data_IF_444639083043
#
_entry.id   IF_444639083043
#
_cell.length_a   1.000
_cell.length_b   1.000
_cell.length_c   1.000
_cell.angle_alpha   90.00
_cell.angle_beta   90.00
_cell.angle_gamma   90.00
#
_symmetry.space_group_name_H-M   'P 1'
#
loop_
_entity.id
_entity.type
_entity.pdbx_description
1 polymer ?
#
# COMPACT_ATOMS: atom_id res chain seq x y z
N UNK A 1 24.18 4.93 8.44
CA UNK A 1 25.13 5.70 8.02
C UNK A 1 25.07 6.02 6.35
N UNK A 2 24.76 7.32 5.80
CA UNK A 2 25.27 7.45 4.64
C UNK A 2 26.18 7.28 3.46
N UNK A 3 25.41 6.67 2.58
CA UNK A 3 26.47 6.13 1.40
C UNK A 3 27.09 7.53 0.16
N UNK A 4 28.23 6.83 -0.25
CA UNK A 4 28.98 8.40 -1.28
C UNK A 4 27.72 8.92 -2.20
N UNK A 5 26.76 8.05 -2.60
CA UNK A 5 25.62 8.18 -3.33
C UNK A 5 24.60 9.23 -2.62
N UNK A 6 24.19 8.95 -1.30
CA UNK A 6 23.51 9.80 -0.61
C UNK A 6 24.22 11.45 -0.58
N UNK A 7 25.24 11.09 -0.06
CA UNK A 7 25.96 12.64 -0.31
C UNK A 7 25.77 13.72 -0.87
N UNK A 8 25.84 12.97 -2.23
CA UNK A 8 26.00 13.21 -3.54
C UNK A 8 24.84 14.05 -3.72
N UNK A 9 23.36 12.97 -3.85
CA UNK A 9 22.25 13.23 -3.98
C UNK A 9 21.72 14.25 -3.07
N UNK A 10 21.59 14.20 -1.76
CA UNK A 10 21.76 15.81 -0.88
C UNK A 10 22.21 17.19 -1.08
N UNK A 11 23.37 16.97 -1.22
CA UNK A 11 24.38 18.05 -1.61
C UNK A 11 23.33 19.02 -2.83
N UNK A 12 22.82 18.04 -4.27
CA UNK A 12 22.54 18.23 -5.23
C UNK A 12 21.21 19.43 -4.99
N UNK A 13 20.04 19.40 -3.49
CA UNK A 13 19.41 20.17 -3.55
C UNK A 13 19.74 21.26 -2.65
N UNK A 14 20.95 21.59 -2.55
CA UNK A 14 21.94 22.96 -2.03
C UNK A 14 20.85 23.23 -0.64
N UNK A 15 20.64 22.08 -0.04
CA UNK A 15 19.79 22.74 1.69
C UNK A 15 20.79 22.87 3.15
N UNK A 16 21.95 23.20 2.35
CA UNK A 16 23.48 23.20 3.51
C UNK A 16 23.42 21.55 3.77
N UNK A 17 24.60 21.50 5.03
CA UNK A 17 24.99 20.42 5.62
C UNK A 17 24.37 19.52 6.71
N UNK A 18 24.77 18.29 6.11
CA UNK A 18 23.71 17.27 6.70
C UNK A 18 24.35 17.12 8.38
N UNK A 19 23.44 17.46 8.98
CA UNK A 19 23.42 17.36 10.52
C UNK A 19 23.61 15.88 11.24
N UNK A 20 22.79 15.14 11.00
CA UNK A 20 22.19 13.93 11.17
C UNK A 20 21.52 12.89 10.25
N UNK A 21 22.00 11.68 10.57
CA UNK A 21 20.66 10.84 9.27
C UNK A 21 20.70 9.39 10.40
N UNK A 22 19.50 8.83 9.54
CA UNK A 22 18.93 7.98 10.28
C UNK A 22 18.13 6.85 9.22
N UNK A 23 18.06 5.60 9.51
CA UNK A 23 17.77 4.29 8.56
C UNK A 23 16.80 3.92 9.34
N UNK A 24 15.55 4.33 8.89
CA UNK A 24 14.55 3.65 9.36
C UNK A 24 14.18 2.06 9.45
N UNK A 25 14.27 1.34 10.39
CA UNK A 25 13.85 -0.09 10.73
C UNK A 25 12.76 -0.69 9.72
N UNK A 26 11.58 -0.04 9.57
CA UNK A 26 10.75 0.04 8.48
C UNK A 26 10.90 0.33 7.26
N UNK A 27 10.37 -0.17 6.07
CA UNK A 27 10.22 0.09 4.93
C UNK A 27 10.85 -1.14 3.55
N UNK A 28 9.99 -1.91 2.93
CA UNK A 28 10.62 -2.95 1.84
C UNK A 28 10.57 -2.62 0.78
N UNK A 29 10.12 -1.78 0.10
CA UNK A 29 10.46 -1.94 -1.57
C UNK A 29 11.56 -0.48 -2.00
N UNK A 30 11.52 0.54 -1.29
CA UNK A 30 12.30 1.59 -1.81
C UNK A 30 13.20 2.29 -0.31
N UNK A 31 14.69 2.49 -0.33
CA UNK A 31 15.81 2.45 0.61
C UNK A 31 15.32 4.29 1.00
N UNK A 32 15.01 4.34 1.97
CA UNK A 32 14.89 5.71 2.68
C UNK A 32 15.60 6.05 3.75
N UNK A 33 15.73 7.47 3.67
CA UNK A 33 17.01 7.92 4.88
C UNK A 33 16.67 9.19 5.14
N UNK A 34 15.94 9.28 6.97
CA UNK A 34 15.90 10.31 7.44
C UNK A 34 16.68 11.11 7.77
N UNK A 35 17.08 12.67 7.30
CA UNK A 35 18.10 13.71 7.12
C UNK A 35 17.84 14.80 8.44
N UNK A 36 18.57 15.30 9.07
CA UNK A 36 18.42 16.48 9.39
C UNK A 36 19.66 17.39 8.63
N UNK A 37 18.99 18.70 7.55
CA UNK A 37 19.52 19.60 7.10
C UNK A 37 19.61 21.14 7.75
N UNK A 38 20.50 21.85 7.54
CA UNK A 38 19.85 23.37 8.25
C UNK A 38 18.71 23.73 7.73
N UNK A 39 18.29 23.33 6.42
CA UNK A 39 17.10 23.67 6.32
C UNK A 39 15.73 22.88 6.63
N UNK A 40 15.63 21.95 7.28
CA UNK A 40 14.65 20.92 7.87
C UNK A 40 15.16 19.98 8.03
N UNK A 41 14.10 19.17 8.75
CA UNK A 41 14.10 17.55 8.19
C UNK A 41 13.42 17.05 7.25
N UNK A 42 14.10 16.39 6.08
CA UNK A 42 13.87 15.40 5.38
C UNK A 42 13.64 14.19 5.33
N UNK A 43 13.10 13.25 4.64
CA UNK A 43 13.20 11.75 3.77
C UNK A 43 13.88 11.92 2.55
N UNK A 44 15.08 11.19 2.39
CA UNK A 44 15.55 10.90 0.96
C UNK A 44 15.37 9.76 0.81
N UNK A 45 14.64 9.47 -0.17
CA UNK A 45 14.14 8.26 -0.92
C UNK A 45 15.48 7.68 -2.27
N UNK A 46 16.13 6.60 -2.13
CA UNK A 46 16.49 5.99 -3.40
C UNK A 46 15.63 4.95 -3.71
N UNK A 47 15.36 4.84 -5.27
CA UNK A 47 14.21 4.13 -6.00
C UNK A 47 14.81 2.76 -6.32
N UNK A 48 14.74 2.13 -5.59
CA UNK A 48 14.85 0.56 -6.15
C UNK A 48 14.83 -0.32 -7.31
N UNK A 49 13.83 0.03 -8.17
CA UNK A 49 13.57 0.15 -9.23
C UNK A 49 13.51 1.15 -10.22
N UNK A 50 14.36 1.73 -10.63
CA UNK A 50 14.20 3.52 -11.48
C UNK A 50 13.82 3.15 -13.02
N UNK A 51 12.20 3.38 -12.18
CA UNK A 51 11.57 3.60 -13.46
C UNK A 51 11.44 5.07 -13.82
N UNK A 52 11.73 6.14 -14.59
CA UNK A 52 11.43 7.09 -14.02
C UNK A 52 9.86 7.74 -14.66
N UNK A 53 9.54 6.92 -15.93
CA UNK A 53 8.00 7.22 -16.07
C UNK A 53 6.55 6.61 -14.57
N UNK A 54 7.14 5.74 -14.05
CA UNK A 54 6.49 5.29 -12.76
C UNK A 54 6.81 6.49 -11.42
N UNK A 55 7.74 6.65 -11.25
CA UNK A 55 8.86 8.43 -10.45
C UNK A 55 7.78 9.83 -10.57
N UNK A 56 7.65 10.03 -12.17
CA UNK A 56 7.14 11.07 -12.48
C UNK A 56 5.60 11.05 -12.74
N UNK A 57 5.34 9.91 -12.69
CA UNK A 57 4.00 9.89 -11.71
C UNK A 57 3.62 10.19 -10.52
N UNK A 58 3.95 9.30 -10.23
CA UNK A 58 4.10 9.80 -8.16
C UNK A 58 4.06 10.66 -7.96
N UNK A 59 5.12 11.67 -8.40
CA UNK A 59 5.06 13.01 -8.34
C UNK A 59 4.18 14.06 -8.41
N UNK A 60 3.52 13.56 -9.66
CA UNK A 60 2.50 14.30 -9.92
C UNK A 60 1.10 14.01 -9.24
N UNK A 61 0.85 12.62 -9.61
CA UNK A 61 -0.26 12.62 -8.52
C UNK A 61 -0.28 12.79 -7.01
N UNK A 62 0.60 13.33 -6.28
CA UNK A 62 1.53 14.06 -4.99
C UNK A 62 1.13 15.65 -5.18
N UNK A 63 1.43 15.82 -6.13
CA UNK A 63 1.18 17.57 -6.59
C UNK A 63 -0.25 17.50 -6.95
N UNK A 64 -1.20 16.85 -7.66
CA UNK A 64 -2.17 17.06 -8.05
C UNK A 64 -3.31 16.71 -6.82
N UNK A 65 -2.80 16.00 -5.88
CA UNK A 65 -3.42 16.15 -4.33
C UNK A 65 -3.49 16.81 -3.29
N UNK A 66 -2.62 17.34 -3.63
CA UNK A 66 -1.80 18.41 -2.41
C UNK A 66 -2.63 19.64 -3.02
N UNK A 67 -2.84 19.88 -4.38
CA UNK A 67 -3.64 20.99 -4.85
C UNK A 67 -4.76 21.73 -4.56
N UNK A 68 -5.35 20.11 -4.01
CA UNK A 68 -6.28 19.86 -3.33
C UNK A 68 -6.95 19.75 -1.99
N UNK A 69 -5.62 20.03 -1.40
CA UNK A 69 -5.73 20.08 0.36
C UNK A 69 -5.87 18.79 1.14
N UNK A 70 -5.44 17.73 0.29
CA UNK A 70 -4.97 16.27 0.61
C UNK A 70 -3.35 16.14 1.07
N UNK A 71 -3.78 15.75 2.55
CA UNK A 71 -2.45 16.06 3.18
C UNK A 71 -1.28 15.13 2.51
N UNK A 72 -0.31 15.62 2.30
CA UNK A 72 0.46 14.72 1.37
C UNK A 72 2.11 15.87 1.60
N UNK A 73 3.41 14.86 1.58
CA UNK A 73 4.31 15.42 1.56
C UNK A 73 4.97 15.85 0.21
N UNK A 74 5.05 16.92 -0.12
CA UNK A 74 5.46 17.37 -2.04
C UNK A 74 6.99 16.89 -1.67
N UNK A 75 7.15 16.62 -3.30
CA UNK A 75 8.76 16.17 -3.12
C UNK A 75 9.58 17.73 -2.96
N UNK A 76 10.39 18.15 -2.63
CA UNK A 76 10.93 19.12 -2.49
C UNK A 76 12.19 19.46 -3.89
N UNK A 77 11.92 20.59 -4.29
CA UNK A 77 12.07 20.74 -5.91
C UNK A 77 13.77 20.89 -5.55
N UNK A 78 14.40 20.65 -6.71
CA UNK A 78 16.11 20.93 -7.04
C UNK A 78 15.86 22.15 -7.40
N UNK A 79 17.37 22.59 -7.76
CA UNK A 79 17.02 24.45 -8.22
C UNK A 79 17.25 24.73 -9.69
N UNK A 80 16.90 23.53 -10.40
CA UNK A 80 16.36 23.75 -11.62
C UNK A 80 14.97 23.25 -11.78
N UNK A 81 14.07 23.16 -10.78
CA UNK A 81 12.23 22.77 -10.31
C UNK A 81 12.43 21.89 -10.95
N UNK A 82 13.43 20.38 -11.11
CA UNK A 82 13.38 19.07 -11.09
C UNK A 82 12.43 18.64 -9.58
N UNK A 83 12.19 17.30 -9.37
CA UNK A 83 12.05 16.63 -8.22
C UNK A 83 12.87 15.23 -8.51
N UNK A 84 13.45 14.98 -9.24
CA UNK A 84 14.15 13.76 -9.15
C UNK A 84 15.53 14.04 -9.41
N UNK A 85 16.58 13.89 -8.55
CA UNK A 85 17.60 13.86 -9.00
C UNK A 85 18.37 12.28 -9.40
N UNK A 86 19.14 12.53 -10.60
CA UNK A 86 19.52 10.84 -11.08
C UNK A 86 20.96 10.81 -11.04
N UNK A 87 21.97 10.23 -11.20
CA UNK A 87 23.27 9.27 -11.66
C UNK A 87 23.28 8.11 -11.71
N UNK A 88 23.96 7.99 -12.62
CA UNK A 88 24.12 6.29 -12.79
C UNK A 88 23.08 5.34 -12.79
N UNK A 89 21.74 6.03 -13.72
CA UNK A 89 20.65 5.35 -13.82
C UNK A 89 20.15 4.93 -12.20
N UNK A 90 20.56 5.63 -10.96
CA UNK A 90 19.63 5.54 -10.05
C UNK A 90 19.07 6.70 -9.76
N UNK A 91 18.06 6.48 -9.29
CA UNK A 91 17.10 7.78 -8.92
C UNK A 91 16.84 8.30 -7.43
N UNK A 92 16.70 9.69 -7.30
CA UNK A 92 16.77 10.02 -6.02
C UNK A 92 15.48 11.15 -5.56
N UNK A 93 15.04 11.27 -4.24
CA UNK A 93 14.15 11.79 -4.57
C UNK A 93 14.29 12.72 -3.07
N UNK A 94 13.68 13.67 -2.71
CA UNK A 94 13.67 14.51 -1.25
C UNK A 94 12.13 14.96 -0.68
N UNK A 95 11.51 14.22 0.33
CA UNK A 95 10.45 14.64 0.74
C UNK A 95 10.55 15.47 2.27
N UNK A 96 10.32 16.59 2.52
CA UNK A 96 9.62 16.95 3.80
C UNK A 96 9.49 15.73 4.79
N UNK A 97 10.28 15.63 5.99
CA UNK A 97 9.97 14.87 7.02
C UNK A 97 8.28 15.06 7.68
N UNK A 98 7.47 13.94 6.98
CA UNK A 98 6.09 13.85 7.83
C UNK A 98 5.46 14.36 9.59
N UNK A 99 4.58 15.37 9.44
CA UNK A 99 4.24 15.50 10.83
C UNK A 99 3.47 14.37 11.57
N UNK A 100 3.54 14.61 12.98
CA UNK A 100 2.71 13.86 13.21
C UNK A 100 3.59 12.32 13.84
N UNK A 101 2.22 11.69 14.08
CA UNK A 101 2.91 10.13 14.45
C UNK A 101 2.40 8.86 13.57
N UNK A 102 2.74 8.13 13.36
CA UNK A 102 1.74 6.70 12.77
C UNK A 102 1.72 6.09 14.19
N UNK A 103 0.36 5.55 13.56
CA UNK A 103 -0.64 4.89 14.57
C UNK A 103 -0.48 2.96 14.11
N UNK A 104 -0.13 2.45 15.39
CA UNK A 104 0.16 0.77 14.79
C UNK A 104 -1.26 0.29 14.43
N UNK A 105 -0.88 -0.99 13.89
CA UNK A 105 -1.83 -1.85 13.42
C UNK A 105 -2.92 -2.58 14.76
N UNK A 106 -4.19 -2.41 14.96
CA UNK A 106 -4.89 -2.89 15.94
C UNK A 106 -4.76 -1.47 17.58
N UNK A 107 -4.14 -0.34 16.87
CA UNK A 107 -3.81 0.67 18.31
C UNK A 107 -4.80 1.79 17.89
N UNK A 108 -5.08 1.85 16.50
CA UNK A 108 -5.87 2.76 16.02
C UNK A 108 -7.39 2.93 16.81
N UNK A 109 -7.52 4.24 17.26
CA UNK A 109 -9.02 4.40 18.26
C UNK A 109 -9.76 5.01 16.95
N UNK A 110 -11.18 4.97 17.53
CA UNK A 110 -12.19 5.22 16.41
C UNK A 110 -11.96 6.62 15.84
N UNK A 111 -11.32 7.85 16.31
CA UNK A 111 -11.09 9.17 15.82
C UNK A 111 -10.08 9.02 14.53
N UNK A 112 -8.49 8.23 15.13
CA UNK A 112 -8.10 7.48 13.77
C UNK A 112 -8.67 7.35 12.68
N UNK A 113 -9.45 6.16 12.86
CA UNK A 113 -10.26 5.40 11.79
C UNK A 113 -11.08 5.95 11.17
N UNK A 114 -11.72 6.82 11.73
CA UNK A 114 -12.19 8.20 10.76
C UNK A 114 -12.08 9.08 10.32
N UNK A 115 -10.93 9.62 10.78
CA UNK A 115 -9.56 10.31 10.16
C UNK A 115 -9.40 9.56 9.02
N UNK A 116 -9.00 8.66 9.05
CA UNK A 116 -8.66 7.99 8.03
C UNK A 116 -9.39 7.56 7.02
N UNK A 117 -10.68 7.17 6.83
CA UNK A 117 -11.90 7.23 6.28
C UNK A 117 -12.47 8.23 5.42
N UNK A 118 -12.09 9.32 6.10
CA UNK A 118 -12.35 10.99 5.52
C UNK A 118 -11.29 11.22 4.93
N UNK A 119 -10.18 10.98 5.01
CA UNK A 119 -9.02 10.70 4.34
C UNK A 119 -8.57 10.35 3.06
N UNK A 120 -8.77 8.69 2.74
CA UNK A 120 -8.95 8.30 1.64
C UNK A 120 -10.48 8.72 1.05
N UNK A 121 -11.43 9.41 1.61
CA UNK A 121 -12.48 9.78 0.44
C UNK A 121 -12.06 10.93 -0.19
N UNK A 122 -11.23 11.90 0.60
CA UNK A 122 -10.66 13.01 0.01
C UNK A 122 -9.82 13.02 -0.85
N UNK A 123 -8.87 12.07 -0.88
CA UNK A 123 -7.86 11.43 -2.03
C UNK A 123 -8.94 11.21 -2.97
N UNK A 124 -10.06 10.39 -3.22
CA UNK A 124 -11.02 9.55 -4.32
C UNK A 124 -11.57 11.32 -4.48
N UNK A 125 -12.05 11.99 -3.62
CA UNK A 125 -13.14 13.22 -4.61
C UNK A 125 -11.66 14.16 -5.05
N UNK A 126 -10.37 14.49 -4.86
CA UNK A 126 -9.62 15.51 -5.14
C UNK A 126 -9.08 15.25 -6.67
N UNK A 127 -9.59 13.83 -6.67
CA UNK A 127 -9.19 12.96 -8.53
C UNK A 127 -10.13 13.01 -9.19
N UNK A 128 -11.35 13.23 -8.50
CA UNK A 128 -12.91 12.99 -9.22
C UNK A 128 -12.88 13.73 -10.67
N UNK A 129 -12.29 14.93 -11.20
CA UNK A 129 -11.91 15.79 -12.44
C UNK A 129 -10.65 15.34 -12.94
N UNK A 130 -9.80 14.54 -12.41
CA UNK A 130 -8.65 13.95 -13.13
C UNK A 130 -9.30 13.29 -14.48
N UNK A 131 -8.47 13.31 -15.33
CA UNK A 131 -8.90 12.24 -16.92
C UNK A 131 -8.03 11.24 -16.47
N UNK A 132 -9.08 10.09 -16.22
CA UNK A 132 -8.67 8.72 -16.15
C UNK A 132 -7.97 7.95 -17.13
N UNK A 133 -8.32 8.66 -18.24
CA UNK A 133 -7.13 7.97 -19.41
C UNK A 133 -5.50 8.63 -19.37
N UNK A 134 -5.80 9.28 -18.49
CA UNK A 134 -3.70 9.88 -18.55
C UNK A 134 -3.58 9.07 -17.11
N UNK A 135 -4.29 8.80 -16.33
CA UNK A 135 -3.57 7.88 -15.00
C UNK A 135 -2.92 6.51 -15.43
N UNK A 136 -1.80 6.51 -14.70
CA UNK A 136 -1.21 4.70 -14.84
C UNK A 136 -2.31 3.89 -14.67
N UNK A 137 -2.77 2.64 -15.19
CA UNK A 137 -3.08 1.89 -14.47
C UNK A 137 -2.37 0.95 -13.32
N UNK A 138 -3.38 0.81 -12.41
CA UNK A 138 -3.19 -0.17 -11.77
C UNK A 138 -3.45 -1.69 -12.10
N UNK A 139 -2.00 -2.37 -11.52
CA UNK A 139 -2.27 -3.70 -12.21
C UNK A 139 -3.04 -4.72 -11.16
N UNK A 140 -4.87 -5.03 -11.56
CA UNK A 140 -5.32 -6.01 -11.23
C UNK A 140 -5.56 -7.23 -11.78
N UNK A 141 -4.53 -8.07 -12.10
CA UNK A 141 -4.13 -9.08 -13.00
C UNK A 141 -4.62 -10.19 -12.28
N UNK A 142 -6.10 -10.93 -12.60
CA UNK A 142 -6.22 -11.99 -12.26
C UNK A 142 -5.67 -13.40 -12.77
N UNK A 143 -4.66 -13.99 -12.92
CA UNK A 143 -3.75 -15.00 -13.69
C UNK A 143 -3.70 -16.18 -12.18
N UNK A 144 -4.75 -16.72 -12.02
CA UNK A 144 -4.92 -18.22 -11.03
C UNK A 144 -3.75 -19.76 -11.78
N UNK A 145 -3.83 -19.83 -12.53
CA UNK A 145 -2.71 -20.67 -13.43
C UNK A 145 -1.46 -20.32 -13.09
N UNK A 146 -0.88 -19.36 -13.34
CA UNK A 146 0.71 -19.03 -13.15
C UNK A 146 0.85 -18.60 -11.46
N UNK A 147 -0.06 -18.58 -10.33
CA UNK A 147 -0.26 -18.71 -9.31
C UNK A 147 -0.24 -19.89 -8.96
N UNK A 148 -0.73 -20.62 -8.85
CA UNK A 148 -1.06 -22.48 -8.99
C UNK A 148 0.52 -23.23 -9.02
N UNK A 149 1.21 -22.67 -10.53
CA UNK A 149 2.24 -22.90 -10.82
C UNK A 149 3.52 -22.20 -9.85
N UNK A 150 3.60 -21.31 -9.33
CA UNK A 150 4.41 -21.16 -8.35
C UNK A 150 4.72 -21.19 -6.99
N UNK A 151 3.39 -22.16 -6.39
CA UNK A 151 3.37 -22.10 -4.71
C UNK A 151 4.33 -23.24 -4.76
N UNK A 152 5.01 -24.36 -5.48
CA UNK A 152 5.48 -25.33 -5.40
C UNK A 152 7.10 -24.83 -5.42
N UNK A 153 6.88 -24.04 -5.78
CA UNK A 153 8.78 -23.08 -5.59
C UNK A 153 8.84 -22.42 -4.28
N UNK A 154 7.53 -21.90 -3.85
CA UNK A 154 7.71 -21.35 -2.65
C UNK A 154 7.70 -22.38 -1.60
N UNK A 155 7.00 -23.28 -1.68
CA UNK A 155 6.64 -24.44 -0.55
C UNK A 155 8.42 -25.06 -0.79
N UNK A 156 8.97 -25.63 -2.14
CA UNK A 156 10.25 -26.08 -1.58
C UNK A 156 11.18 -25.00 -1.20
N UNK A 157 11.31 -23.74 -1.35
CA UNK A 157 12.49 -23.07 -0.45
C UNK A 157 12.04 -23.21 0.72
N UNK A 158 10.59 -22.99 1.15
CA UNK A 158 10.67 -22.80 2.97
C UNK A 158 10.98 -24.67 3.74
N UNK A 159 10.89 -25.78 2.66
CA UNK A 159 11.53 -27.17 3.01
C UNK A 159 12.90 -27.10 3.01
N UNK A 160 13.33 -26.05 1.97
CA UNK A 160 14.77 -26.47 2.01
C UNK A 160 15.64 -25.52 3.10
N UNK A 161 14.92 -24.76 4.40
CA UNK A 161 15.68 -24.39 5.34
C UNK A 161 15.89 -25.09 6.11
N UNK A 162 17.00 -24.67 6.48
CA UNK A 162 17.79 -25.68 7.79
C UNK A 162 17.42 -25.74 8.95
N UNK A 163 16.09 -24.77 9.39
CA UNK A 163 15.25 -24.55 10.32
C UNK A 163 13.80 -24.08 9.77
N UNK A 164 13.14 -25.11 10.59
CA UNK A 164 11.71 -24.68 10.14
C UNK A 164 11.15 -24.22 11.33
N UNK A 165 10.60 -22.61 11.48
CA UNK A 165 9.77 -22.75 13.09
C UNK A 165 8.12 -22.95 12.91
N UNK A 166 7.70 -22.66 13.73
CA UNK A 166 6.41 -22.47 13.37
C UNK A 166 5.63 -21.39 12.38
N UNK A 167 6.78 -20.32 12.15
CA UNK A 167 6.12 -19.63 11.03
C UNK A 167 6.24 -20.36 9.95
N UNK A 168 7.33 -20.56 9.60
CA UNK A 168 7.68 -21.76 8.17
C UNK A 168 6.17 -23.15 7.86
N UNK A 169 6.24 -23.63 9.11
CA UNK A 169 4.87 -25.00 9.44
C UNK A 169 3.71 -24.13 8.89
N UNK A 170 3.47 -22.89 9.76
CA UNK A 170 1.93 -22.18 9.40
C UNK A 170 1.85 -21.73 7.48
N UNK A 171 3.06 -21.24 7.21
CA UNK A 171 3.32 -21.07 5.70
C UNK A 171 3.43 -21.95 4.86
N UNK A 172 3.56 -23.24 5.33
CA UNK A 172 3.15 -24.66 4.44
C UNK A 172 1.54 -24.68 4.40
N UNK A 173 1.33 -24.57 5.91
CA UNK A 173 -0.30 -25.17 5.98
C UNK A 173 -1.01 -24.29 5.34
N UNK A 174 -0.83 -22.91 4.78
CA UNK A 174 -1.72 -22.02 4.50
C UNK A 174 -1.04 -21.74 3.01
N UNK A 175 0.02 -21.79 2.76
CA UNK A 175 -0.26 -22.11 0.89
C UNK A 175 -1.02 -23.70 0.54
N UNK A 176 -0.82 -24.44 1.25
CA UNK A 176 -1.33 -25.67 0.74
C UNK A 176 -3.04 -25.69 0.60
N UNK A 177 -3.73 -24.97 1.80
CA UNK A 177 -4.72 -24.30 1.78
C UNK A 177 -5.60 -23.86 0.74
N UNK A 178 -4.47 -22.22 0.46
CA UNK A 178 -5.01 -21.48 -0.74
C UNK A 178 -4.79 -21.92 -1.90
N UNK A 179 -3.87 -22.98 -2.57
CA UNK A 179 -3.34 -23.91 -3.42
C UNK A 179 -5.01 -24.47 -3.73
N UNK A 180 -5.42 -25.43 -3.13
CA UNK A 180 -6.64 -26.34 -3.04
C UNK A 180 -8.11 -25.14 -3.35
N UNK A 181 -8.04 -24.20 -2.61
CA UNK A 181 -8.92 -23.10 -2.77
C UNK A 181 -9.06 -22.47 -4.12
N UNK A 182 -7.83 -21.93 -4.45
CA UNK A 182 -7.44 -21.61 -5.77
C UNK A 182 -8.19 -22.21 -7.09
N UNK A 183 -7.83 -24.08 -6.54
CA UNK A 183 -7.60 -24.69 -7.75
C UNK A 183 -9.38 -24.94 -7.99
N UNK A 184 -10.04 -25.31 -7.39
CA UNK A 184 -11.44 -24.85 -7.06
C UNK A 184 -12.43 -24.36 -7.50
N UNK A 185 -11.85 -23.20 -7.28
CA UNK A 185 -12.40 -21.70 -7.13
C UNK A 185 -11.90 -21.12 -8.53
N UNK A 186 -11.16 -21.61 -9.22
CA UNK A 186 -10.96 -20.96 -10.79
C UNK A 186 -12.31 -20.27 -11.53
N UNK A 187 -13.10 -20.47 -11.65
CA UNK A 187 -14.22 -19.94 -12.02
C UNK A 187 -14.55 -18.56 -11.44
N UNK A 188 -14.24 -18.24 -10.06
CA UNK A 188 -14.76 -17.14 -9.36
C UNK A 188 -13.80 -16.36 -10.30
N UNK A 189 -12.94 -16.24 -10.99
CA UNK A 189 -11.61 -15.72 -11.66
C UNK A 189 -11.85 -14.73 -13.43
N UNK A 190 -13.15 -15.82 -13.74
CA UNK A 190 -13.92 -15.46 -15.02
C UNK A 190 -14.70 -13.85 -14.95
N UNK A 191 -14.29 -13.38 -15.73
CA UNK A 191 -15.11 -11.80 -15.43
C UNK A 191 -14.56 -11.06 -14.53
N UNK A 192 -13.88 -11.38 -13.61
CA UNK A 192 -13.23 -10.20 -12.55
C UNK A 192 -12.15 -9.12 -13.25
N UNK A 193 -11.47 -9.35 -14.23
CA UNK A 193 -11.38 -7.82 -15.15
C UNK A 193 -12.19 -7.03 -15.37
N UNK A 194 -13.26 -7.47 -15.87
CA UNK A 194 -14.83 -6.58 -16.64
C UNK A 194 -15.51 -5.90 -15.62
N UNK A 195 -15.51 -6.79 -14.76
CA UNK A 195 -16.59 -6.23 -13.71
C UNK A 195 -16.24 -5.44 -12.71
N UNK A 196 -14.66 -5.45 -12.11
CA UNK A 196 -13.64 -4.55 -12.03
C UNK A 196 -13.88 -2.84 -12.96
N UNK A 197 -13.33 -2.88 -14.29
CA UNK A 197 -13.80 -2.01 -15.58
C UNK A 197 -14.75 -1.49 -15.62
N UNK A 198 -16.03 -1.82 -14.89
CA UNK A 198 -17.36 -1.39 -14.84
C UNK A 198 -17.73 -0.75 -14.03
N UNK A 199 -16.60 -0.68 -12.46
CA UNK A 199 -17.27 0.07 -11.54
C UNK A 199 -16.28 1.01 -11.54
N UNK A 200 -17.15 2.25 -10.77
CA UNK A 200 -16.37 3.33 -10.60
C UNK A 200 -14.93 3.96 -10.39
N UNK A 201 -14.24 4.25 -11.96
CA UNK A 201 -12.92 4.18 -11.56
C UNK A 201 -12.21 5.87 -10.82
N UNK A 202 -11.28 5.39 -10.25
CA UNK A 202 -10.34 6.39 -9.65
C UNK A 202 -9.22 6.46 -10.16
N UNK A 203 -8.23 7.77 -9.22
CA UNK A 203 -6.99 7.49 -9.04
C UNK A 203 -6.86 7.34 -7.66
N UNK A 204 -6.31 6.16 -6.97
CA UNK A 204 -5.97 5.80 -6.41
C UNK A 204 -4.21 5.97 -5.07
N UNK A 205 -4.29 6.54 -4.38
CA UNK A 205 -3.17 6.26 -3.34
C UNK A 205 -2.64 4.42 -3.52
N UNK A 206 -3.41 3.66 -3.59
CA UNK A 206 -2.42 2.44 -4.41
C UNK A 206 -2.18 1.44 -2.96
N UNK A 207 -2.06 2.18 -2.25
CA UNK A 207 -0.86 0.92 -0.46
C UNK A 207 -1.74 1.79 0.23
N UNK A 208 -3.13 2.58 0.74
CA UNK A 208 -3.13 2.99 1.66
C UNK A 208 -3.55 2.13 2.58
N UNK A 209 -2.76 2.54 4.03
CA UNK A 209 -2.74 1.73 5.08
C UNK A 209 -2.04 2.37 6.40
N UNK A 210 -1.81 1.77 7.55
CA UNK A 210 -1.42 2.54 8.55
C UNK A 210 -0.12 2.97 8.47
N UNK A 211 0.51 2.39 7.92
CA UNK A 211 2.34 2.69 8.41
C UNK A 211 2.55 4.04 7.17
N UNK A 212 1.80 3.72 6.27
CA UNK A 212 1.53 5.23 5.35
C UNK A 212 0.74 6.44 6.00
N UNK A 213 0.40 6.65 6.90
CA UNK A 213 -0.38 7.60 7.91
C UNK A 213 0.20 8.36 8.48
N UNK A 214 0.10 9.24 8.87
CA UNK A 214 0.66 9.86 9.91
C UNK A 214 -0.42 11.21 10.63
N UNK A 215 -0.72 10.95 11.80
CA UNK A 215 -2.02 11.74 12.73
C UNK A 215 -0.94 12.76 13.54
N UNK A 216 -2.00 13.91 13.65
CA UNK A 216 -1.57 15.08 14.68
C UNK A 216 -3.00 15.82 14.86
N UNK A 217 -3.21 15.90 16.09
CA UNK A 217 -4.78 16.77 16.16
C UNK A 217 -5.99 16.11 15.75
N UNK A 218 -5.89 14.48 15.72
CA UNK A 218 -6.97 13.93 15.56
C UNK A 218 -7.79 13.58 14.10
N UNK A 219 -6.50 14.41 13.66
CA UNK A 219 -6.77 14.18 12.36
C UNK A 219 -5.12 13.51 11.14
N UNK A 220 -5.61 13.22 9.74
CA UNK A 220 -4.59 12.72 9.43
C UNK A 220 -3.50 14.00 8.43
N UNK A 221 -2.28 13.95 9.06
CA UNK A 221 -1.28 15.03 8.78
C UNK A 221 -0.75 14.93 7.69
N UNK A 222 -0.24 13.37 7.25
CA UNK A 222 0.23 13.61 6.00
C UNK A 222 -0.04 11.75 5.34
N UNK A 223 0.09 11.71 4.52
CA UNK A 223 -0.11 10.43 3.16
C UNK A 223 1.32 10.32 2.99
N UNK A 224 2.06 9.60 3.19
CA UNK A 224 3.41 9.18 2.44
C UNK A 224 2.81 7.52 1.12
N UNK A 225 4.29 7.31 0.52
CA UNK A 225 4.08 6.31 0.09
C UNK A 225 3.20 5.92 -1.25
N UNK A 226 3.48 6.81 -2.06
CA UNK A 226 2.58 7.09 -3.62
C UNK A 226 3.13 6.79 -4.45
N UNK A 227 3.85 5.34 -4.90
CA UNK A 227 4.60 4.79 -5.77
C UNK A 227 3.77 3.90 -6.11
N UNK A 228 2.55 3.15 -5.29
CA UNK A 228 1.31 2.20 -6.39
C UNK A 228 -0.06 2.71 -6.22
N UNK A 229 0.12 4.21 -6.87
CA UNK A 229 -1.03 5.30 -6.94
C UNK A 229 -0.79 4.64 -8.56
N UNK A 230 -2.56 5.12 -9.03
CA UNK A 230 -2.51 4.17 -10.44
C UNK A 230 -4.36 4.34 -10.13
N UNK A 231 -4.95 4.41 -11.36
CA UNK A 231 -6.05 4.39 -12.03
C UNK A 231 -6.85 2.73 -11.56
N UNK A 232 -7.73 2.74 -10.92
CA UNK A 232 -9.05 1.53 -10.65
C UNK A 232 -10.11 1.71 -9.84
N UNK A 233 -10.75 1.02 -9.08
CA UNK A 233 -11.88 0.95 -8.83
C UNK A 233 -11.96 1.50 -7.30
N UNK A 234 -12.70 2.58 -6.85
CA UNK A 234 -12.58 3.18 -5.79
C UNK A 234 -12.67 2.32 -4.30
N UNK A 235 -13.72 1.59 -4.64
CA UNK A 235 -14.74 0.41 -3.96
C UNK A 235 -13.55 -0.48 -3.82
N UNK A 236 -12.17 -0.73 -3.88
CA UNK A 236 -11.68 -2.17 -4.32
C UNK A 236 -10.51 -1.21 -3.31
N UNK A 237 -10.23 -0.16 -3.40
CA UNK A 237 -8.74 0.56 -1.82
C UNK A 237 -9.14 0.63 -0.91
N UNK A 238 -11.16 0.88 -0.64
CA UNK A 238 -11.64 1.19 0.57
C UNK A 238 -11.96 -0.16 1.33
N UNK A 239 -12.06 -1.37 0.66
CA UNK A 239 -11.84 -2.50 0.85
C UNK A 239 -10.42 -3.53 1.47
N UNK A 240 -9.48 -2.68 0.59
CA UNK A 240 -7.99 -2.83 0.89
C UNK A 240 -7.61 -2.29 2.87
N UNK A 241 -8.58 -1.53 2.43
CA UNK A 241 -7.83 -0.59 3.53
C UNK A 241 -9.04 -1.21 5.04
N UNK A 242 -10.36 -1.54 4.52
CA UNK A 242 -10.89 -2.60 5.76
C UNK A 242 -10.51 -3.76 5.81
N UNK A 243 -9.88 -4.99 4.62
CA UNK A 243 -9.27 -5.40 4.84
C UNK A 243 -7.72 -5.72 6.16
N UNK A 244 -6.85 -5.04 5.15
CA UNK A 244 -5.59 -4.95 6.01
C UNK A 244 -5.49 -4.29 6.98
N UNK A 245 -5.76 -3.18 6.93
CA UNK A 245 -6.00 -1.77 8.35
C UNK A 245 -6.31 -2.33 9.13
N UNK A 246 -7.81 -2.79 8.89
CA UNK A 246 -8.57 -2.74 10.24
C UNK A 246 -8.94 -4.14 10.33
N UNK A 247 -8.54 -5.45 9.40
CA UNK A 247 -9.08 -6.57 10.03
C UNK A 247 -10.12 -7.31 9.85
N UNK A 248 -11.20 -6.51 8.79
CA UNK A 248 -12.38 -6.53 8.95
C UNK A 248 -13.14 -6.24 10.19
N UNK A 249 -12.44 -5.65 11.33
CA UNK A 249 -13.26 -5.64 12.40
C UNK A 249 -14.35 -4.56 12.46
N UNK A 250 -15.91 -5.55 12.69
CA UNK A 250 -17.04 -4.68 12.14
C UNK A 250 -17.48 -3.42 12.92
N UNK A 251 -16.47 -3.28 14.22
CA UNK A 251 -17.05 -1.46 14.60
C UNK A 251 -15.97 -1.03 13.99
N UNK A 252 -14.80 -1.16 13.81
CA UNK A 252 -13.84 -0.02 13.40
C UNK A 252 -14.14 -0.21 11.79
N UNK A 253 -14.76 -1.04 11.27
CA UNK A 253 -15.29 -0.65 9.61
C UNK A 253 -16.42 -0.01 9.37
N UNK A 254 -17.44 0.18 10.16
CA UNK A 254 -18.77 1.05 10.37
C UNK A 254 -17.96 2.51 10.50
N UNK A 255 -17.14 2.75 11.49
CA UNK A 255 -16.54 4.27 11.22
C UNK A 255 -15.64 4.40 10.08
N UNK A 256 -15.08 3.67 9.96
CA UNK A 256 -14.19 4.31 8.43
C UNK A 256 -15.20 4.00 7.11
N UNK A 257 -16.36 3.61 6.93
CA UNK A 257 -17.30 3.36 6.06
C UNK A 257 -17.89 5.05 6.30
N UNK A 258 -18.65 4.86 7.35
CA UNK A 258 -19.35 6.48 7.33
C UNK A 258 -18.73 7.54 7.30
N UNK A 259 -17.61 7.70 7.97
CA UNK A 259 -17.03 8.87 7.83
C UNK A 259 -16.33 9.10 6.14
N UNK A 260 -15.98 7.81 5.75
CA UNK A 260 -15.43 8.40 3.65
C UNK A 260 -17.00 8.29 3.51
N UNK A 261 -18.18 8.00 3.23
CA UNK A 261 -19.52 8.60 3.08
C UNK A 261 -19.86 9.50 3.31
N UNK A 262 -19.51 10.24 4.37
CA UNK A 262 -19.64 11.71 4.33
C UNK A 262 -19.46 12.80 3.66
N UNK A 263 -17.81 12.37 3.17
CA UNK A 263 -17.04 13.11 2.26
C UNK A 263 -17.35 12.75 0.69
N UNK A 264 -17.27 11.42 0.38
CA UNK A 264 -17.38 10.96 -0.84
C UNK A 264 -19.11 9.46 -0.69
N UNK A 265 -19.77 9.76 -1.79
CA UNK A 265 -20.55 8.16 -1.59
C UNK A 265 -20.03 7.51 -2.38
N UNK A 266 -20.37 6.28 -1.43
CA UNK A 266 -20.08 5.07 -1.57
C UNK A 266 -21.09 3.89 -1.41
N UNK A 267 -22.13 3.79 -2.67
CA UNK A 267 -23.35 2.89 -2.41
C UNK A 267 -22.77 1.26 -2.16
N UNK A 268 -23.70 0.59 -1.33
CA UNK A 268 -23.61 -0.80 -0.58
C UNK A 268 -22.97 -1.17 -2.15
N UNK A 269 -23.92 -1.30 -3.00
CA UNK A 269 -23.98 -2.11 -4.34
C UNK A 269 -22.20 -2.31 -4.62
N UNK A 270 -21.42 -1.20 -4.74
CA UNK A 270 -20.38 -0.80 -5.40
C UNK A 270 -19.59 -1.69 -4.36
N UNK A 271 -19.93 -1.38 -2.93
CA UNK A 271 -18.96 -2.27 -2.29
C UNK A 271 -19.01 -3.84 -2.22
N UNK A 272 -20.28 -4.24 -2.44
CA UNK A 272 -20.77 -5.63 -2.78
C UNK A 272 -19.93 -5.87 -4.05
N UNK A 273 -19.90 -5.97 -4.61
CA UNK A 273 -19.38 -5.85 -6.20
C UNK A 273 -17.69 -6.08 -6.51
N UNK A 274 -17.13 -4.69 -5.65
CA UNK A 274 -15.78 -4.60 -5.12
C UNK A 274 -15.04 -6.08 -4.44
N UNK A 275 -15.87 -6.51 -3.53
CA UNK A 275 -15.65 -7.41 -2.11
C UNK A 275 -15.41 -8.67 -2.96
N UNK A 276 -16.32 -9.08 -3.93
CA UNK A 276 -16.97 -10.15 -4.83
C UNK A 276 -14.96 -10.34 -5.67
N UNK A 277 -14.64 -9.22 -6.29
CA UNK A 277 -13.41 -9.15 -7.32
C UNK A 277 -12.20 -9.21 -6.43
N UNK A 278 -12.33 -8.14 -5.32
CA UNK A 278 -11.28 -8.11 -4.18
C UNK A 278 -11.08 -9.32 -3.21
N UNK A 279 -11.84 -10.09 -2.97
CA UNK A 279 -11.89 -11.65 -2.76
C UNK A 279 -10.92 -12.47 -3.68
N UNK A 280 -10.81 -12.41 -4.98
CA UNK A 280 -9.64 -13.44 -6.27
C UNK A 280 -8.76 -12.75 -5.73
N UNK A 281 -8.24 -11.08 -5.88
CA UNK A 281 -7.37 -10.44 -5.94
C UNK A 281 -6.63 -10.90 -4.73
N UNK A 282 -7.35 -11.02 -3.55
CA UNK A 282 -6.73 -10.88 -2.23
C UNK A 282 -6.41 -12.70 -1.79
N UNK A 283 -7.12 -13.50 -2.47
CA UNK A 283 -6.66 -15.03 -2.31
C UNK A 283 -5.44 -15.53 -3.24
N UNK A 284 -5.34 -14.71 -4.29
CA UNK A 284 -4.09 -14.99 -5.48
C UNK A 284 -3.03 -14.40 -5.30
N UNK A 285 -2.96 -13.79 -4.05
CA UNK A 285 -1.63 -12.91 -3.17
C UNK A 285 -1.05 -13.48 -2.80
N UNK A 286 0.38 -13.66 -3.34
CA UNK A 286 1.28 -14.48 -2.65
C UNK A 286 3.19 -13.83 -2.56
N UNK A 287 2.76 -12.19 -2.83
CA UNK A 287 3.98 -11.06 -2.49
C UNK A 287 4.68 -11.63 -1.48
N UNK A 288 3.91 -11.27 -0.11
CA UNK A 288 4.70 -11.99 1.17
C UNK A 288 5.96 -13.36 1.63
N UNK A 289 5.15 -14.20 0.77
CA UNK A 289 5.69 -15.89 0.69
C UNK A 289 7.10 -16.10 -0.14
N UNK A 290 6.89 -14.92 -1.90
CA UNK A 290 7.73 -14.99 -2.49
C UNK A 290 8.91 -13.77 -2.19
N UNK A 291 8.66 -12.42 -1.80
CA UNK A 291 9.56 -11.47 -1.03
C UNK A 291 10.24 -12.43 0.21
N UNK A 292 9.71 -13.26 1.27
CA UNK A 292 10.85 -13.94 2.15
C UNK A 292 11.89 -14.83 1.67
N UNK A 293 10.69 -16.20 1.02
CA UNK A 293 11.06 -16.84 0.85
C UNK A 293 12.13 -17.28 -0.46
N UNK A 294 11.94 -16.54 -1.60
CA UNK A 294 12.38 -16.39 -2.95
C UNK A 294 13.73 -15.52 -3.30
N UNK A 295 13.01 -13.98 -2.64
CA UNK A 295 14.07 -13.09 -2.69
C UNK A 295 14.74 -12.58 -1.42
N UNK A 296 14.60 -13.40 -0.58
CA UNK A 296 15.44 -13.05 0.60
C UNK A 296 14.84 -11.85 1.52
N UNK A 297 13.56 -11.33 1.36
CA UNK A 297 13.88 -9.97 1.78
C UNK A 297 12.76 -10.06 3.93
N UNK A 298 13.82 -10.25 4.67
CA UNK A 298 13.50 -10.54 5.89
C UNK A 298 12.48 -9.31 6.54
N UNK A 299 12.61 -8.08 5.52
CA UNK A 299 11.75 -7.03 6.32
C UNK A 299 9.82 -7.34 6.19
N UNK A 300 9.92 -8.35 5.21
CA UNK A 300 8.65 -8.94 4.36
C UNK A 300 8.64 -9.78 5.37
N UNK A 301 9.02 -10.56 6.53
CA UNK A 301 8.61 -11.70 7.09
C UNK A 301 7.19 -10.87 8.39
N UNK A 302 7.55 -9.95 8.85
CA UNK A 302 6.59 -9.14 9.73
C UNK A 302 4.87 -9.03 9.31
N UNK A 303 4.55 -9.84 7.64
CA UNK A 303 3.58 -9.56 7.05
C UNK A 303 3.49 -10.69 7.15
N UNK A 304 3.73 -12.18 7.26
CA UNK A 304 3.66 -13.59 7.42
C UNK A 304 2.45 -13.79 8.87
N UNK A 305 1.47 -14.10 8.29
CA UNK A 305 -0.04 -14.39 9.69
C UNK A 305 0.33 -15.86 9.99
N UNK A 306 0.18 -15.86 11.64
CA UNK A 306 -0.07 -16.85 11.96
C UNK A 306 -1.49 -17.49 11.69
N UNK A 307 -1.60 -18.81 11.81
CA UNK A 307 -3.12 -19.57 11.77
C UNK A 307 -3.55 -20.20 10.13
N UNK A 308 -4.60 -20.27 10.48
CA UNK A 308 -4.86 -21.05 9.16
C UNK A 308 -5.31 -19.90 7.90
N UNK A 309 -5.22 -20.24 6.84
CA UNK A 309 -6.03 -19.31 5.35
C UNK A 309 -7.52 -19.54 5.59
N UNK A 310 -8.34 -18.54 5.77
CA UNK A 310 -9.38 -18.15 5.29
C UNK A 310 -9.58 -17.53 4.01
N UNK A 311 -10.21 -17.70 3.04
CA UNK A 311 -10.99 -17.14 2.61
C UNK A 311 -11.04 -15.80 2.19
N UNK A 312 -11.41 -14.99 1.33
CA UNK A 312 -11.66 -13.49 1.80
C UNK A 312 -13.37 -13.69 1.90
N UNK A 313 -13.74 -14.49 1.12
CA UNK A 313 -15.27 -14.75 0.70
C UNK A 313 -15.75 -15.02 2.07
N UNK A 314 -15.03 -15.78 2.91
CA UNK A 314 -15.79 -16.22 4.09
C UNK A 314 -15.52 -15.19 5.19
N UNK A 315 -14.32 -14.22 5.18
CA UNK A 315 -14.00 -13.55 6.01
C UNK A 315 -15.02 -11.98 5.89
N UNK A 316 -15.57 -11.81 4.54
CA UNK A 316 -16.45 -11.04 4.18
C UNK A 316 -18.18 -11.08 4.89
N UNK A 317 -18.63 -12.43 4.61
CA UNK A 317 -19.57 -12.73 5.20
C UNK A 317 -19.48 -12.81 6.55
N UNK A 318 -18.58 -13.23 7.25
CA UNK A 318 -18.33 -13.01 8.79
C UNK A 318 -18.48 -11.53 9.10
N UNK A 319 -18.25 -10.84 8.74
CA UNK A 319 -17.93 -9.54 8.68
C UNK A 319 -19.75 -8.72 8.31
N UNK A 320 -20.58 -9.58 6.77
CA UNK A 320 -21.09 -8.83 7.21
C UNK A 320 -22.71 -9.43 7.87
N UNK A 321 -22.14 -10.62 8.05
CA UNK A 321 -23.30 -11.09 9.16
C UNK A 321 -22.46 -11.72 10.23
N UNK A 322 -22.24 -11.15 11.28
CA UNK A 322 -21.47 -11.18 12.45
C UNK A 322 -22.66 -12.29 13.37
N UNK A 323 -22.60 -13.44 13.30
CA UNK A 323 -23.38 -14.28 14.57
C UNK A 323 -23.41 -13.42 15.49
N UNK A 324 -24.69 -12.84 16.27
CA UNK A 324 -24.90 -12.39 17.17
C UNK A 324 -24.36 -12.95 18.41
N UNK A 325 -23.31 -12.42 19.03
CA UNK A 325 -22.71 -13.09 20.17
C UNK A 325 -23.07 -12.95 21.50
#
# INVERSE_FOLDING_TARGET
MLSPEDHAALSSWRLGPVLGATVPATGTVNRTVLVEMRGGAYALRAYRRPDRARVAWEHAAIAWAGARNVPVCLPVPLPDGGTVWERDGRLFALFPLASGRQVARGEMGAGEIAAAGRCLARIHRAFADFPIARARPKNLAVDIPAVLAGIPRIEAAIRALPIQTEVERAALGQLAARRDWLAENVLLAEGVPKRLAALPQAVLHGDFQETNLFFEGGEVSAVIDWDQSGAAPRAWEALRALHLMLGLAPAACRVFLAAYRDVCPLPEAEVEEAAACYGVLADQNFWVYEAVYLEGNDRARQFLTPGDFMPFAAQWREFRDPKAE
#
